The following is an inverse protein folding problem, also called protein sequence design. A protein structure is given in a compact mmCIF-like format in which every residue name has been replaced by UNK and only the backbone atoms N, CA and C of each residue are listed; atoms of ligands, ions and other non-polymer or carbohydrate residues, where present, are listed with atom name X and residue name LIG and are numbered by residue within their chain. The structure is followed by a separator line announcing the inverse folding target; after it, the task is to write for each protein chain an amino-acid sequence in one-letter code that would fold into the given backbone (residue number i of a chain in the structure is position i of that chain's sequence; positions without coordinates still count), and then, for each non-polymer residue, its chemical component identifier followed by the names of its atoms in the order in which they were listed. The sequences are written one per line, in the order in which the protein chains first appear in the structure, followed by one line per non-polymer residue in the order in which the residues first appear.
data_IF_922638954437
#
_entry.id   IF_922638954437
#
_cell.length_a   1.000
_cell.length_b   1.000
_cell.length_c   1.000
_cell.angle_alpha   90.00
_cell.angle_beta   90.00
_cell.angle_gamma   90.00
#
_symmetry.space_group_name_H-M   'P 1'
#
loop_
_entity.id
_entity.type
_entity.pdbx_description
1 polymer ?
#
# COMPACT_ATOMS: atom_id res chain seq x y z
N UNK A 1 -21.48 -22.10 -26.06
CA UNK A 1 -21.60 -22.40 -24.62
C UNK A 1 -23.07 -21.87 -23.84
N UNK A 2 -22.72 -20.56 -23.65
CA UNK A 2 -24.04 -19.67 -22.86
C UNK A 2 -25.28 -19.95 -23.22
N UNK A 3 -25.50 -19.70 -24.84
CA UNK A 3 -27.08 -20.10 -24.90
C UNK A 3 -27.20 -21.19 -24.86
N UNK A 4 -26.60 -22.44 -24.98
CA UNK A 4 -26.66 -23.92 -24.53
C UNK A 4 -27.15 -23.85 -23.29
N UNK A 5 -26.23 -23.41 -21.86
CA UNK A 5 -26.42 -23.41 -20.91
C UNK A 5 -27.79 -22.26 -20.48
N UNK A 6 -28.37 -21.70 -21.30
CA UNK A 6 -30.25 -21.14 -20.97
C UNK A 6 -30.73 -21.61 -21.46
N UNK A 7 -30.57 -22.89 -22.54
CA UNK A 7 -31.52 -23.56 -23.07
C UNK A 7 -31.35 -24.74 -21.82
N UNK A 8 -30.63 -25.06 -21.27
CA UNK A 8 -30.88 -26.17 -20.27
C UNK A 8 -31.24 -25.78 -18.79
N UNK A 9 -31.35 -24.13 -18.75
CA UNK A 9 -31.63 -23.56 -17.20
C UNK A 9 -33.30 -23.48 -16.78
N UNK A 10 -33.74 -23.03 -18.92
CA UNK A 10 -34.98 -22.49 -18.83
C UNK A 10 -35.69 -24.28 -18.90
N UNK A 11 -35.21 -25.50 -19.57
CA UNK A 11 -36.17 -26.97 -18.79
C UNK A 11 -35.98 -27.30 -17.40
N UNK A 12 -34.86 -26.46 -16.80
CA UNK A 12 -34.71 -27.28 -15.53
C UNK A 12 -35.60 -26.69 -14.37
N UNK A 13 -35.72 -24.86 -14.91
CA UNK A 13 -36.35 -24.31 -13.88
C UNK A 13 -38.19 -24.24 -14.78
N UNK A 14 -38.56 -24.75 -15.49
CA UNK A 14 -39.59 -24.87 -16.16
C UNK A 14 -40.59 -26.53 -15.14
N UNK A 15 -39.33 -27.08 -14.93
CA UNK A 15 -39.24 -28.70 -13.72
C UNK A 15 -39.67 -28.46 -12.56
N UNK A 16 -38.93 -27.36 -12.02
CA UNK A 16 -39.09 -26.58 -10.98
C UNK A 16 -40.34 -26.02 -10.63
N UNK A 17 -41.35 -25.29 -11.57
CA UNK A 17 -42.54 -25.19 -11.34
C UNK A 17 -42.34 -23.36 -11.26
N UNK A 18 -41.09 -22.75 -11.93
CA UNK A 18 -40.77 -21.85 -12.03
C UNK A 18 -41.64 -20.69 -12.55
N UNK A 19 -42.64 -19.61 -12.62
CA UNK A 19 -43.32 -19.21 -13.77
C UNK A 19 -42.04 -17.87 -13.94
N UNK A 20 -42.35 -17.79 -15.40
CA UNK A 20 -41.98 -16.97 -16.40
C UNK A 20 -42.30 -16.37 -17.51
N UNK A 21 -41.71 -15.49 -18.16
CA UNK A 21 -41.65 -15.41 -19.79
C UNK A 21 -40.38 -15.88 -20.59
N UNK A 22 -40.59 -17.48 -20.67
CA UNK A 22 -40.08 -18.29 -21.29
C UNK A 22 -39.87 -18.53 -22.60
N UNK A 23 -40.41 -17.87 -23.59
CA UNK A 23 -40.45 -17.16 -24.97
C UNK A 23 -39.49 -16.20 -25.90
N UNK A 24 -39.35 -14.86 -24.26
CA UNK A 24 -38.64 -13.74 -24.15
C UNK A 24 -38.31 -13.51 -23.45
N UNK A 25 -37.23 -14.83 -22.68
CA UNK A 25 -36.62 -14.05 -21.19
C UNK A 25 -35.47 -13.05 -21.16
N UNK A 26 -35.15 -12.36 -19.96
CA UNK A 26 -34.43 -11.73 -20.05
C UNK A 26 -33.10 -12.29 -19.61
N UNK A 27 -32.21 -12.19 -20.94
CA UNK A 27 -30.81 -12.18 -20.91
C UNK A 27 -29.39 -11.33 -21.09
N UNK A 28 -28.72 -11.25 -20.47
CA UNK A 28 -27.28 -9.76 -20.34
C UNK A 28 -26.61 -10.08 -21.63
N UNK A 29 -26.63 -11.33 -22.43
CA UNK A 29 -26.01 -11.39 -23.20
C UNK A 29 -26.82 -10.77 -24.64
N UNK A 30 -28.01 -10.01 -24.72
CA UNK A 30 -28.68 -9.61 -25.64
C UNK A 30 -28.09 -8.15 -25.97
N UNK A 31 -27.90 -8.32 -27.39
CA UNK A 31 -27.22 -6.96 -27.51
C UNK A 31 -27.60 -5.32 -27.25
N UNK A 32 -29.38 -5.20 -27.00
CA UNK A 32 -30.00 -4.45 -25.93
C UNK A 32 -29.43 -3.83 -25.02
N UNK A 33 -29.07 -5.37 -24.28
CA UNK A 33 -28.47 -5.15 -23.28
C UNK A 33 -26.78 -4.28 -23.09
N UNK A 34 -26.30 -5.10 -23.59
CA UNK A 34 -25.08 -4.71 -23.73
C UNK A 34 -24.75 -3.37 -24.11
N UNK A 35 -25.78 -2.95 -25.28
CA UNK A 35 -25.62 -1.29 -25.67
C UNK A 35 -26.24 -0.61 -24.53
N UNK A 36 -27.27 -1.02 -23.69
CA UNK A 36 -27.89 -0.29 -22.24
C UNK A 36 -26.77 0.00 -21.53
N UNK A 37 -26.23 -1.15 -21.26
CA UNK A 37 -24.47 -0.66 -19.97
C UNK A 37 -23.66 0.39 -20.51
N UNK A 38 -23.28 -0.31 -21.87
CA UNK A 38 -22.38 1.02 -22.67
C UNK A 38 -22.75 2.51 -22.55
N UNK A 39 -24.28 2.82 -22.77
CA UNK A 39 -24.86 3.79 -22.67
C UNK A 39 -24.81 4.52 -21.15
N UNK A 40 -25.20 3.53 -20.33
CA UNK A 40 -24.79 3.77 -18.61
C UNK A 40 -23.47 4.34 -18.44
N UNK A 41 -22.37 3.73 -18.84
CA UNK A 41 -20.94 4.07 -18.55
C UNK A 41 -20.61 5.15 -18.96
N UNK A 42 -21.18 5.60 -20.19
CA UNK A 42 -20.38 6.72 -21.29
C UNK A 42 -21.32 7.63 -20.12
N UNK A 43 -22.51 7.83 -19.55
CA UNK A 43 -22.99 9.05 -18.73
C UNK A 43 -22.39 9.26 -17.61
N UNK A 44 -22.05 8.13 -16.76
CA UNK A 44 -20.68 8.25 -16.00
C UNK A 44 -19.15 8.99 -16.30
N UNK A 45 -19.20 8.52 -17.61
CA UNK A 45 -17.72 9.13 -18.12
C UNK A 45 -17.52 10.01 -18.49
N UNK A 46 -19.22 10.85 -18.76
CA UNK A 46 -18.94 12.07 -19.16
C UNK A 46 -19.39 13.38 -18.10
N UNK A 47 -19.68 12.66 -17.24
CA UNK A 47 -19.61 13.37 -15.29
C UNK A 47 -18.52 13.03 -14.78
N UNK A 48 -17.38 12.82 -15.00
CA UNK A 48 -15.90 13.07 -14.88
C UNK A 48 -15.58 11.71 -13.50
N UNK A 49 -16.56 10.99 -13.51
CA UNK A 49 -16.34 9.94 -12.42
C UNK A 49 -15.21 8.62 -13.06
N UNK A 50 -14.77 8.87 -14.08
CA UNK A 50 -14.20 7.94 -14.74
C UNK A 50 -12.85 8.27 -15.58
N UNK A 51 -11.98 7.91 -14.84
CA UNK A 51 -10.79 8.60 -15.14
C UNK A 51 -9.43 7.39 -15.50
N UNK A 52 -8.02 7.46 -15.55
CA UNK A 52 -6.96 6.67 -15.98
C UNK A 52 -6.10 7.04 -14.96
N UNK A 53 -6.01 5.76 -13.87
CA UNK A 53 -4.94 5.71 -13.23
C UNK A 53 -4.61 5.16 -12.56
N UNK A 54 -3.31 5.31 -11.91
CA UNK A 54 -2.47 3.83 -11.38
C UNK A 54 -2.87 3.64 -9.49
N UNK A 55 -3.22 2.16 -9.86
CA UNK A 55 -3.77 1.66 -8.31
C UNK A 55 -3.29 0.55 -8.04
N UNK A 56 -2.67 0.49 -6.92
CA UNK A 56 -2.25 -0.96 -6.39
C UNK A 56 -3.41 -2.10 -6.46
N UNK A 57 -2.86 -3.15 -6.78
CA UNK A 57 -4.13 -3.89 -6.81
C UNK A 57 -3.11 -5.25 -6.18
N UNK A 58 -4.05 -6.02 -4.78
CA UNK A 58 -4.06 -7.09 -4.48
C UNK A 58 -3.30 -8.47 -6.04
N UNK A 59 -2.33 -9.50 -5.74
CA UNK A 59 -2.11 -10.13 -6.63
C UNK A 59 -1.99 -11.50 -5.93
N UNK A 60 -2.60 -12.31 -6.91
CA UNK A 60 -2.12 -13.85 -6.36
C UNK A 60 -1.34 -14.88 -7.59
N UNK A 61 -0.05 -15.11 -6.68
CA UNK A 61 1.14 -15.45 -7.89
C UNK A 61 1.28 -17.41 -8.57
N UNK A 62 -0.19 -17.44 -7.26
CA UNK A 62 -0.56 -18.96 -7.81
C UNK A 62 -1.17 -19.10 -8.86
N UNK A 63 -2.52 -17.93 -9.02
CA UNK A 63 -3.52 -17.86 -10.20
C UNK A 63 -3.23 -17.05 -10.88
N UNK A 64 -2.04 -15.98 -10.80
CA UNK A 64 -1.58 -15.37 -12.10
C UNK A 64 -2.88 -14.33 -12.14
N UNK A 65 -3.21 -13.91 -10.96
CA UNK A 65 -4.59 -12.89 -11.42
C UNK A 65 -4.57 -11.76 -10.46
N UNK A 66 -5.35 -10.40 -10.87
CA UNK A 66 -5.62 -9.47 -9.82
C UNK A 66 -7.18 -10.18 -8.96
N UNK A 67 -6.96 -9.35 -7.27
CA UNK A 67 -7.87 -10.37 -6.70
C UNK A 67 -8.78 -9.06 -6.33
N UNK A 68 -9.99 -9.18 -5.86
CA UNK A 68 -11.35 -8.51 -5.78
C UNK A 68 -10.93 -8.49 -3.96
N UNK A 69 -11.17 -7.30 -3.45
CA UNK A 69 -10.94 -6.90 -2.26
C UNK A 69 -11.54 -8.13 -0.87
N UNK A 70 -12.75 -8.60 -1.63
CA UNK A 70 -13.18 -9.88 -0.43
C UNK A 70 -12.78 -11.23 -1.19
N UNK A 71 -12.28 -11.23 -1.97
CA UNK A 71 -11.23 -12.54 -2.27
C UNK A 71 -9.79 -13.24 -1.51
N UNK A 72 -9.78 -11.43 -0.52
CA UNK A 72 -8.41 -11.45 -0.08
C UNK A 72 -8.51 -12.17 1.51
N UNK A 73 -7.82 -13.26 1.80
CA UNK A 73 -8.00 -13.80 3.20
C UNK A 73 -6.31 -13.29 4.11
N UNK A 74 -6.53 -12.57 5.60
CA UNK A 74 -5.79 -12.45 6.05
C UNK A 74 -5.19 -13.51 6.97
N UNK A 75 -4.27 -13.79 7.13
CA UNK A 75 -3.18 -14.29 8.49
C UNK A 75 -2.61 -13.80 9.11
N UNK A 76 -2.27 -13.90 10.58
CA UNK A 76 -1.26 -13.85 11.05
C UNK A 76 0.19 -14.49 10.74
N UNK A 77 0.76 -13.51 10.88
CA UNK A 77 2.13 -14.01 10.20
C UNK A 77 3.63 -13.29 10.78
N UNK A 78 4.59 -13.98 10.99
CA UNK A 78 5.79 -13.73 11.61
C UNK A 78 6.68 -13.16 10.70
N UNK A 79 7.18 -12.02 10.52
CA UNK A 79 7.83 -11.60 9.20
C UNK A 79 9.41 -11.09 10.35
N UNK A 80 10.35 -10.80 9.74
CA UNK A 80 11.82 -10.72 10.28
C UNK A 80 11.65 -8.82 9.77
N UNK A 81 11.65 -7.92 10.98
CA UNK A 81 11.91 -6.78 10.64
C UNK A 81 13.22 -5.89 10.54
N UNK A 82 13.52 -5.34 10.16
CA UNK A 82 15.07 -4.33 9.74
C UNK A 82 14.82 -3.12 10.57
N UNK A 83 16.07 -2.42 11.10
CA UNK A 83 15.94 -0.61 11.08
C UNK A 83 17.34 -0.42 10.12
N UNK A 84 16.79 0.60 9.37
CA UNK A 84 17.88 0.64 8.22
C UNK A 84 18.49 1.99 8.60
N UNK A 85 19.93 2.23 8.60
CA UNK A 85 20.24 3.34 8.67
C UNK A 85 21.04 4.13 7.49
N UNK A 86 20.11 4.95 6.77
CA UNK A 86 20.43 5.70 5.32
C UNK A 86 21.51 6.84 5.26
N UNK A 87 22.76 6.60 5.12
CA UNK A 87 23.17 8.32 5.21
C UNK A 87 23.46 9.41 4.74
N UNK A 88 22.19 10.40 5.57
CA UNK A 88 22.44 11.89 5.31
C UNK A 88 23.55 12.14 3.46
N UNK A 89 22.77 12.55 2.78
CA UNK A 89 23.41 13.15 1.47
C UNK A 89 23.96 14.82 2.05
N UNK A 90 23.24 15.55 2.85
CA UNK A 90 23.55 16.83 3.00
C UNK A 90 23.35 16.99 4.57
N UNK A 91 24.72 16.74 5.27
CA UNK A 91 24.85 16.69 6.85
C UNK A 91 24.75 18.48 7.29
N UNK A 92 25.36 18.95 6.83
CA UNK A 92 25.04 20.65 6.52
C UNK A 92 24.05 21.23 6.91
N UNK A 93 22.84 20.95 5.40
CA UNK A 93 21.32 20.96 5.80
C UNK A 93 20.94 20.42 7.36
N UNK A 94 21.46 18.93 7.30
CA UNK A 94 20.54 18.61 8.90
C UNK A 94 21.24 19.21 9.94
N UNK A 95 22.25 19.48 9.90
CA UNK A 95 22.98 20.65 10.97
C UNK A 95 22.09 21.88 11.39
N UNK A 96 22.18 22.66 10.19
CA UNK A 96 20.89 23.35 10.47
C UNK A 96 19.29 23.24 11.09
N UNK A 97 19.14 22.41 10.15
CA UNK A 97 17.57 22.24 10.69
C UNK A 97 17.85 22.06 12.49
N UNK A 98 19.03 21.69 12.97
CA UNK A 98 18.87 21.83 14.75
C UNK A 98 19.45 22.65 14.94
N UNK A 99 19.83 23.60 14.13
CA UNK A 99 20.17 25.04 14.69
C UNK A 99 21.91 24.83 15.36
N UNK A 100 22.61 23.69 14.78
CA UNK A 100 23.73 23.31 15.06
C UNK A 100 24.82 24.01 13.99
N UNK A 101 26.25 24.58 14.01
CA UNK A 101 26.88 24.81 13.18
C UNK A 101 27.21 24.13 11.96
N UNK A 102 27.75 22.36 12.94
CA UNK A 102 28.13 21.49 12.33
C UNK A 102 27.50 20.31 12.49
N UNK A 103 27.87 18.70 12.06
CA UNK A 103 27.87 17.61 12.75
C UNK A 103 29.11 17.60 12.55
N UNK A 104 29.33 16.80 14.11
CA UNK A 104 31.33 16.25 14.39
C UNK A 104 30.97 14.83 13.47
N UNK A 105 29.81 14.27 13.33
CA UNK A 105 30.09 12.43 12.88
C UNK A 105 29.42 12.34 11.76
N UNK A 106 29.52 11.65 10.79
CA UNK A 106 28.55 11.32 9.77
C UNK A 106 26.92 10.94 10.37
N UNK A 107 25.34 11.35 10.13
CA UNK A 107 24.54 11.37 10.21
C UNK A 107 23.41 10.13 9.09
N UNK A 108 23.01 10.14 10.06
CA UNK A 108 21.96 8.67 8.97
C UNK A 108 20.56 8.91 9.74
N UNK A 109 19.77 8.69 8.52
CA UNK A 109 18.40 8.89 9.41
C UNK A 109 17.79 7.06 9.66
N UNK A 110 17.12 6.81 10.38
CA UNK A 110 16.73 4.94 10.19
C UNK A 110 15.32 5.35 10.25
N UNK A 111 15.39 4.18 9.27
CA UNK A 111 13.59 3.62 8.97
C UNK A 111 13.77 2.25 9.82
N UNK A 112 12.41 1.63 10.11
CA UNK A 112 12.01 0.58 10.20
C UNK A 112 11.06 0.23 9.45
N UNK A 113 11.55 -1.20 8.71
CA UNK A 113 10.40 -1.80 7.93
C UNK A 113 10.44 -3.50 8.11
N UNK A 114 9.22 -4.32 7.77
CA UNK A 114 9.13 -5.54 7.59
C UNK A 114 9.27 -5.88 6.40
N UNK A 115 9.41 -4.99 5.43
CA UNK A 115 9.69 -5.19 3.99
C UNK A 115 10.75 -4.66 3.26
N UNK A 116 11.96 -5.77 3.65
CA UNK A 116 13.21 -5.40 3.33
C UNK A 116 13.30 -5.39 1.96
N UNK A 117 12.67 -6.30 1.12
CA UNK A 117 12.89 -6.59 -0.58
C UNK A 117 12.71 -4.72 -1.44
N UNK A 118 11.76 -4.14 -0.46
CA UNK A 118 11.88 -2.58 -0.76
C UNK A 118 12.71 -1.55 -1.00
N UNK A 119 13.31 -1.66 -0.09
CA UNK A 119 15.05 -1.00 -0.02
C UNK A 119 15.95 -0.57 -1.18
N UNK A 120 15.83 -1.72 -2.51
CA UNK A 120 16.70 -1.10 -3.43
C UNK A 120 15.78 -0.12 -4.40
N UNK A 121 14.59 -0.22 -4.29
CA UNK A 121 13.78 0.85 -4.75
C UNK A 121 13.38 2.47 -4.26
N UNK A 122 14.52 2.38 -2.80
CA UNK A 122 13.89 3.86 -2.31
C UNK A 122 14.64 4.69 -3.02
N UNK A 123 14.02 5.92 -3.08
CA UNK A 123 13.99 7.26 -3.89
C UNK A 123 14.20 8.04 -2.62
N UNK A 124 13.60 8.32 -2.20
CA UNK A 124 13.24 9.17 -0.73
C UNK A 124 12.81 8.67 1.29
N UNK A 125 13.32 10.00 1.70
CA UNK A 125 12.97 9.03 3.41
C UNK A 125 11.71 10.50 3.40
N UNK A 126 10.81 10.09 3.95
CA UNK A 126 9.31 11.02 4.13
C UNK A 126 9.43 11.22 5.64
N UNK A 127 9.42 12.92 6.44
CA UNK A 127 9.33 12.75 8.09
C UNK A 127 8.22 13.50 8.23
N UNK A 128 7.46 13.06 9.53
CA UNK A 128 6.09 13.39 9.85
C UNK A 128 6.34 14.87 10.19
N UNK A 129 5.94 16.12 9.98
CA UNK A 129 6.12 17.43 10.59
C UNK A 129 5.50 17.58 11.73
N UNK A 130 4.77 17.04 12.54
CA UNK A 130 4.27 16.67 13.47
C UNK A 130 4.97 16.23 14.52
N UNK A 131 5.16 15.05 14.61
CA UNK A 131 6.59 14.71 15.17
C UNK A 131 8.13 15.27 15.49
N UNK A 132 8.22 15.48 16.68
CA UNK A 132 9.60 15.73 16.88
C UNK A 132 10.67 14.95 16.76
N UNK A 133 12.02 15.06 16.15
CA UNK A 133 12.87 14.55 16.05
C UNK A 133 14.22 14.48 16.87
N UNK A 134 15.01 13.23 17.34
CA UNK A 134 16.18 13.92 17.88
C UNK A 134 17.50 13.33 17.35
N UNK A 135 18.51 14.09 17.36
CA UNK A 135 19.89 13.28 16.85
C UNK A 135 19.94 12.43 18.18
N UNK A 136 20.89 11.76 18.09
CA UNK A 136 21.52 10.55 19.04
C UNK A 136 23.20 10.35 18.74
N UNK A 137 23.67 10.44 19.27
CA UNK A 137 24.86 10.60 19.20
C UNK A 137 25.11 8.73 19.42
N UNK A 138 25.30 8.22 18.15
CA UNK A 138 26.00 6.69 18.88
C UNK A 138 27.21 6.04 18.73
N UNK A 139 28.13 6.61 19.30
CA UNK A 139 29.36 6.67 19.56
C UNK A 139 30.63 7.47 17.97
N UNK A 140 30.10 6.29 17.15
CA UNK A 140 30.98 6.59 16.05
C UNK A 140 29.88 7.31 14.94
N UNK A 141 28.96 7.44 14.90
CA UNK A 141 27.84 7.93 14.00
C UNK A 141 26.68 8.48 15.06
N UNK A 142 25.89 9.47 14.09
CA UNK A 142 24.90 10.48 14.21
C UNK A 142 23.26 9.88 14.00
N UNK A 143 22.03 9.26 14.33
CA UNK A 143 21.29 8.64 14.41
C UNK A 143 20.45 9.90 14.27
N UNK A 144 19.20 10.06 13.03
CA UNK A 144 18.01 11.12 13.21
C UNK A 144 16.98 9.58 13.42
N UNK A 145 16.43 9.71 14.71
CA UNK A 145 14.95 8.94 15.18
C UNK A 145 14.05 9.96 15.47
N UNK A 146 12.43 9.41 15.62
CA UNK A 146 11.79 10.08 16.22
C UNK A 146 11.76 9.68 17.54
N UNK A 147 11.50 11.19 17.99
CA UNK A 147 11.68 11.30 19.91
C UNK A 147 11.21 10.27 20.33
N UNK A 148 9.98 9.98 20.51
CA UNK A 148 8.91 8.60 21.20
C UNK A 148 9.56 7.65 21.05
N UNK A 149 10.88 7.32 19.74
CA UNK A 149 11.08 6.09 19.28
C UNK A 149 12.26 5.41 20.07
N UNK A 150 13.07 6.75 20.77
CA UNK A 150 14.46 6.67 21.05
C UNK A 150 14.72 5.82 21.94
N UNK A 151 14.51 6.05 22.56
CA UNK A 151 14.43 4.64 24.18
C UNK A 151 14.45 3.61 23.74
N UNK A 152 13.27 2.67 22.73
CA UNK A 152 13.38 1.48 21.83
C UNK A 152 14.44 1.43 20.84
N UNK A 153 14.56 2.16 20.27
CA UNK A 153 15.70 1.76 19.46
C UNK A 153 17.31 2.02 20.21
N UNK A 154 17.29 2.79 21.17
CA UNK A 154 19.03 2.23 21.48
C UNK A 154 19.08 1.14 22.60
N UNK A 155 17.70 0.75 23.04
CA UNK A 155 17.79 -0.42 23.98
C UNK A 155 18.22 -1.94 22.35
N UNK A 156 17.15 -1.81 21.25
CA UNK A 156 17.26 -2.80 20.82
C UNK A 156 18.67 -2.95 19.87
N UNK A 157 19.26 -1.31 19.90
CA UNK A 157 20.55 -1.42 19.14
C UNK A 157 21.75 -1.69 20.11
N UNK A 158 21.54 -2.02 21.70
CA UNK A 158 22.44 -2.02 22.17
C UNK A 158 23.25 -0.64 22.68
N UNK A 159 22.50 0.46 22.54
CA UNK A 159 23.28 1.76 22.84
C UNK A 159 23.11 2.40 23.87
N UNK A 160 23.98 2.67 24.70
CA UNK A 160 24.08 3.25 26.22
C UNK A 160 24.76 4.64 26.16
N UNK A 161 24.21 5.82 26.87
CA UNK A 161 24.99 6.76 27.27
C UNK A 161 25.59 7.89 26.18
N UNK A 162 23.84 8.09 25.57
CA UNK A 162 24.03 9.09 24.08
C UNK A 162 23.26 10.55 24.49
N UNK A 163 23.96 11.34 24.14
CA UNK A 163 23.55 12.65 24.17
C UNK A 163 22.31 12.86 23.24
N UNK A 164 21.20 13.78 23.46
CA UNK A 164 20.00 13.94 22.46
C UNK A 164 20.08 15.40 22.36
N UNK A 165 20.03 15.99 21.17
CA UNK A 165 19.32 17.13 20.44
C UNK A 165 18.10 16.99 20.01
N UNK A 166 17.18 17.21 20.21
CA UNK A 166 15.53 18.03 19.76
C UNK A 166 15.35 18.92 18.56
N UNK A 167 14.29 18.41 17.83
CA UNK A 167 13.51 19.43 16.92
C UNK A 167 12.31 19.62 16.88
#
# INVERSE_FOLDING_TARGET
FATEQIAQQMVDFKRLGVLGEWDNPYKTMNPANEAGEIRAFKRVMERGFVYRGLKPVYWCFDCGSSLAEFEIEYQDKKSTTLDVAFKSHDPAKLAAAFGLPALAKDAFVVIWTTTAWTIPANQALNLNPEITYALVDAGERILLVAEPLVASCLERYGLTGLSLIHI
#
